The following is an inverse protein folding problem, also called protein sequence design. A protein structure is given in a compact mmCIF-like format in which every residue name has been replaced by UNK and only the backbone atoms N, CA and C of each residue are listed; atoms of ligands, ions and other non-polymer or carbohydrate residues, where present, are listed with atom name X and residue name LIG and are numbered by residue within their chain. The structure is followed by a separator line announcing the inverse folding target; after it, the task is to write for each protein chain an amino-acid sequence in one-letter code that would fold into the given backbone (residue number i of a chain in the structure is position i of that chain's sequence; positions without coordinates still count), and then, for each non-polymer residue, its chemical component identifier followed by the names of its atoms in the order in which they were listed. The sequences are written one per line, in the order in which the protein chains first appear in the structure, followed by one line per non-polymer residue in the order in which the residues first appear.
data_IF_061166691330
#
_entry.id   IF_061166691330
#
_cell.length_a   1.000
_cell.length_b   1.000
_cell.length_c   1.000
_cell.angle_alpha   90.00
_cell.angle_beta   90.00
_cell.angle_gamma   90.00
#
_symmetry.space_group_name_H-M   'P 1'
#
loop_
_entity.id
_entity.type
_entity.pdbx_description
1 polymer ?
#
# COMPACT_ATOMS: atom_id res chain seq x y z
N UNK A 1 -5.42 24.95 12.85
CA UNK A 1 -5.96 24.59 11.60
C UNK A 1 -4.52 25.05 10.16
N UNK A 2 -4.69 26.44 10.47
CA UNK A 2 -3.98 27.37 9.55
C UNK A 2 -2.16 26.89 9.38
N UNK A 3 -1.43 26.07 10.17
CA UNK A 3 -0.12 25.72 9.82
C UNK A 3 0.06 24.65 9.14
N UNK A 4 -0.98 23.60 9.11
CA UNK A 4 -0.45 22.29 8.35
C UNK A 4 -0.86 22.85 7.10
N UNK A 5 -1.57 23.56 6.33
CA UNK A 5 -1.69 24.13 4.54
C UNK A 5 -0.29 24.33 4.15
N UNK A 6 1.00 25.26 4.58
CA UNK A 6 1.66 25.36 4.07
C UNK A 6 3.24 24.11 4.41
N UNK A 7 3.30 23.06 5.09
CA UNK A 7 3.61 22.20 5.07
C UNK A 7 3.48 21.02 4.38
N UNK A 8 1.77 20.76 3.88
CA UNK A 8 1.45 20.20 3.23
C UNK A 8 1.71 20.16 1.97
N UNK A 9 1.47 21.50 1.51
CA UNK A 9 2.09 22.12 -0.03
C UNK A 9 3.72 21.55 -0.57
N UNK A 10 4.44 22.22 0.61
CA UNK A 10 5.53 21.87 0.13
C UNK A 10 6.03 20.19 0.26
N UNK A 11 5.38 19.62 0.54
CA UNK A 11 5.48 17.59 1.12
C UNK A 11 5.01 17.30 -0.30
N UNK A 12 4.07 17.69 -1.10
CA UNK A 12 3.42 17.01 -1.94
C UNK A 12 4.35 17.60 -3.29
N UNK A 13 4.88 18.99 -2.80
CA UNK A 13 5.97 18.72 -4.10
C UNK A 13 7.61 18.43 -3.70
N UNK A 14 7.77 17.67 -2.24
CA UNK A 14 8.95 16.88 -1.83
C UNK A 14 9.20 15.64 -3.32
N UNK A 15 10.75 15.99 -3.83
CA UNK A 15 10.97 15.14 -4.53
C UNK A 15 10.79 13.33 -4.17
N UNK A 16 11.01 13.12 -2.78
CA UNK A 16 10.52 11.47 -2.71
C UNK A 16 9.42 10.98 -2.64
N UNK A 17 8.36 12.11 -2.47
CA UNK A 17 6.79 11.99 -2.81
C UNK A 17 7.10 11.76 -4.27
N UNK A 18 7.22 12.43 -4.93
CA UNK A 18 7.21 12.69 -6.47
C UNK A 18 7.81 11.14 -7.39
N UNK A 19 9.05 10.77 -6.87
CA UNK A 19 9.18 9.68 -6.68
C UNK A 19 8.72 8.22 -6.74
N UNK A 20 7.82 8.47 -5.29
CA UNK A 20 7.02 7.08 -5.51
C UNK A 20 5.75 7.05 -6.36
N UNK A 21 5.27 8.37 -6.06
CA UNK A 21 3.80 8.80 -7.25
C UNK A 21 4.37 8.03 -8.59
N UNK A 22 5.68 8.77 -9.38
CA UNK A 22 5.67 8.22 -10.52
C UNK A 22 6.54 6.99 -10.55
N UNK A 23 7.06 6.04 -9.77
CA UNK A 23 7.17 5.05 -9.61
C UNK A 23 5.98 3.87 -9.66
N UNK A 24 4.84 4.58 -8.89
CA UNK A 24 4.05 3.27 -8.82
C UNK A 24 2.82 3.86 -9.99
N UNK A 25 2.60 4.68 -10.58
CA UNK A 25 2.41 5.18 -11.52
C UNK A 25 2.71 4.59 -12.77
N UNK A 26 4.32 4.51 -13.28
CA UNK A 26 5.19 3.86 -14.16
C UNK A 26 4.96 1.89 -14.38
N UNK A 27 4.81 1.74 -13.11
CA UNK A 27 4.82 0.37 -12.73
C UNK A 27 3.13 -0.30 -13.02
N UNK A 28 2.10 0.74 -12.60
CA UNK A 28 1.05 0.49 -13.05
C UNK A 28 0.94 0.44 -14.48
N UNK A 29 1.60 1.57 -15.73
CA UNK A 29 1.63 1.43 -17.18
C UNK A 29 1.90 0.08 -17.74
N UNK A 30 3.59 -0.22 -17.19
CA UNK A 30 4.40 -1.08 -17.81
C UNK A 30 3.19 -2.51 -16.90
N UNK A 31 2.09 -2.68 -16.49
CA UNK A 31 1.44 -3.83 -15.75
C UNK A 31 -0.21 -3.81 -17.27
N UNK A 32 0.01 -2.89 -17.48
CA UNK A 32 -1.43 -2.64 -18.47
C UNK A 32 -1.06 -3.84 -19.37
N UNK A 33 -0.51 -3.38 -20.31
CA UNK A 33 -0.36 -4.67 -21.40
C UNK A 33 -0.25 -5.96 -21.34
N UNK A 34 0.24 -6.57 -20.09
CA UNK A 34 0.52 -7.54 -19.80
C UNK A 34 -0.74 -8.59 -19.54
N UNK A 35 -1.24 -9.51 -20.53
CA UNK A 35 -2.37 -10.80 -20.25
C UNK A 35 -2.37 -11.00 -18.93
N UNK A 36 -3.91 -11.14 -17.96
CA UNK A 36 -3.72 -11.41 -17.32
C UNK A 36 -3.51 -10.50 -15.66
N UNK A 37 -2.54 -9.77 -15.82
CA UNK A 37 -1.93 -8.55 -14.32
C UNK A 37 -2.83 -7.27 -15.43
N UNK A 38 -2.67 -7.10 -16.49
CA UNK A 38 -3.12 -5.45 -16.95
C UNK A 38 -4.30 -5.16 -16.84
N UNK A 39 -5.63 -6.64 -15.99
CA UNK A 39 -6.73 -5.86 -16.27
C UNK A 39 -7.10 -6.02 -14.84
N UNK A 40 -8.68 -4.93 -14.48
CA UNK A 40 -8.37 -4.98 -13.53
C UNK A 40 -9.26 -5.92 -12.35
N UNK A 41 -8.50 -6.40 -11.58
CA UNK A 41 -8.54 -8.11 -10.78
C UNK A 41 -7.43 -8.05 -9.47
N UNK A 42 -7.47 -9.30 -8.97
CA UNK A 42 -6.91 -9.79 -8.07
C UNK A 42 -5.40 -9.43 -8.60
N UNK A 43 -4.50 -10.23 -9.27
CA UNK A 43 -3.42 -10.34 -9.90
C UNK A 43 -2.74 -8.54 -9.49
N UNK A 44 -3.75 -7.55 -10.34
CA UNK A 44 -3.27 -5.88 -10.74
C UNK A 44 -2.78 -5.82 -9.03
N UNK A 45 -4.02 -5.84 -8.03
CA UNK A 45 -4.15 -5.12 -7.23
C UNK A 45 -2.78 -5.84 -6.19
N UNK A 46 -3.00 -6.95 -6.31
CA UNK A 46 -1.61 -7.83 -5.70
C UNK A 46 -0.35 -6.95 -5.68
N UNK A 47 0.17 -7.10 -6.83
CA UNK A 47 1.29 -5.97 -7.45
C UNK A 47 1.26 -4.66 -6.87
N UNK A 48 0.45 -4.68 -7.02
CA UNK A 48 0.30 -2.27 -6.60
C UNK A 48 0.06 -2.61 -5.23
N UNK A 49 -0.45 -3.85 -4.46
CA UNK A 49 -0.28 -3.46 -2.55
C UNK A 49 1.53 -3.98 -2.32
N UNK A 50 2.04 -4.71 -3.28
CA UNK A 50 3.60 -5.10 -2.86
C UNK A 50 4.58 -3.21 -2.68
N UNK A 51 4.48 -2.94 -3.97
CA UNK A 51 4.73 -1.96 -4.33
C UNK A 51 4.33 -0.37 -3.75
N UNK A 52 3.27 -0.73 -3.23
CA UNK A 52 2.50 0.44 -2.47
C UNK A 52 3.00 0.18 -0.84
N UNK A 53 3.44 -1.09 -0.38
CA UNK A 53 3.63 -1.29 1.01
C UNK A 53 4.67 -0.58 1.18
N UNK A 54 5.92 -0.46 0.21
CA UNK A 54 7.33 -0.04 -0.05
C UNK A 54 7.28 1.68 0.20
N UNK A 55 6.83 2.23 -1.15
CA UNK A 55 7.00 3.59 -1.52
C UNK A 55 6.11 4.10 -0.09
N UNK A 56 4.94 3.48 0.29
CA UNK A 56 4.16 4.07 1.60
C UNK A 56 4.60 4.39 2.71
N UNK A 57 5.63 3.46 3.39
CA UNK A 57 6.39 3.16 4.18
C UNK A 57 7.90 4.33 3.95
N UNK A 58 8.24 4.49 3.00
CA UNK A 58 9.55 5.30 3.03
C UNK A 58 9.26 6.90 2.97
N UNK A 59 8.02 6.88 2.47
CA UNK A 59 6.96 8.37 2.43
C UNK A 59 6.72 8.61 3.79
N UNK A 60 6.39 7.76 4.60
CA UNK A 60 5.96 8.06 6.38
C UNK A 60 7.14 8.34 7.02
N UNK A 61 8.38 7.31 6.68
CA UNK A 61 9.18 7.63 7.75
C UNK A 61 9.95 8.86 7.47
N UNK A 62 10.08 9.09 6.13
CA UNK A 62 10.99 10.67 5.71
C UNK A 62 10.24 11.95 6.16
N UNK A 63 8.35 11.71 6.21
CA UNK A 63 7.76 12.54 6.56
C UNK A 63 7.51 13.09 8.32
N UNK A 64 7.36 11.45 8.82
CA UNK A 64 8.01 11.64 10.64
C UNK A 64 9.41 12.41 10.84
N UNK A 65 10.46 11.93 10.17
CA UNK A 65 11.48 12.52 10.52
C UNK A 65 11.17 14.35 9.86
N UNK A 66 10.87 14.70 8.90
CA UNK A 66 10.44 15.91 8.39
C UNK A 66 9.97 16.91 9.41
N UNK A 67 8.81 16.31 10.01
CA UNK A 67 8.20 16.57 10.88
C UNK A 67 8.81 16.93 12.51
N UNK A 68 9.32 15.82 12.73
CA UNK A 68 10.57 16.08 14.12
C UNK A 68 11.12 17.41 14.16
N UNK A 69 11.78 17.18 12.91
CA UNK A 69 12.63 18.44 12.72
C UNK A 69 11.98 19.84 12.90
N UNK A 70 10.74 19.84 12.19
CA UNK A 70 9.87 21.18 13.10
C UNK A 70 9.59 21.43 13.49
N UNK A 71 9.72 20.48 14.93
CA UNK A 71 8.51 20.19 15.88
C UNK A 71 9.04 21.67 17.04
N UNK A 72 9.60 22.58 16.12
CA UNK A 72 9.45 23.90 17.20
C UNK A 72 8.17 24.62 16.68
N UNK A 73 7.53 24.20 15.49
CA UNK A 73 6.17 24.68 15.25
C UNK A 73 4.82 23.68 16.17
N UNK A 74 5.17 23.77 17.04
CA UNK A 74 3.19 23.06 17.82
C UNK A 74 2.45 22.35 16.84
N UNK A 75 2.75 21.52 15.72
CA UNK A 75 1.89 20.89 14.82
C UNK A 75 1.80 19.35 15.96
N UNK A 76 0.37 19.39 15.98
CA UNK A 76 0.16 18.22 17.28
C UNK A 76 0.17 16.81 16.17
N UNK A 77 0.27 15.62 17.32
CA UNK A 77 0.37 14.70 16.43
C UNK A 77 -0.50 14.11 15.85
N UNK A 78 -1.58 13.98 16.38
CA UNK A 78 -3.30 13.76 15.70
C UNK A 78 -3.19 14.62 14.01
N UNK A 79 -2.51 15.88 14.01
CA UNK A 79 -2.75 16.56 12.85
C UNK A 79 -1.82 15.59 11.79
N UNK A 80 0.12 14.94 12.39
CA UNK A 80 0.23 14.31 11.18
C UNK A 80 -0.76 13.14 10.63
N UNK A 81 -0.87 12.34 11.96
CA UNK A 81 -2.12 11.19 11.84
C UNK A 81 -3.03 11.35 10.40
N UNK A 82 -3.61 12.49 10.58
CA UNK A 82 -4.69 12.61 9.51
C UNK A 82 -4.27 12.91 8.34
N UNK A 83 -3.10 13.66 8.44
CA UNK A 83 -2.40 14.14 7.13
C UNK A 83 -2.07 12.29 6.40
N UNK A 84 -1.44 11.76 7.21
CA UNK A 84 -0.63 10.31 6.50
C UNK A 84 -1.58 9.54 5.84
N UNK A 85 -3.04 9.34 6.38
CA UNK A 85 -4.00 8.61 5.34
C UNK A 85 -4.49 9.32 4.48
N UNK A 86 -4.95 10.44 4.06
CA UNK A 86 -5.15 11.29 2.35
C UNK A 86 -3.87 10.71 1.91
N UNK A 87 -2.68 10.97 2.56
CA UNK A 87 -1.20 10.97 1.72
C UNK A 87 -1.10 9.44 1.41
N UNK A 88 -1.03 8.69 2.25
CA UNK A 88 -1.13 7.39 1.69
C UNK A 88 -1.87 6.45 0.53
N UNK A 89 -3.07 6.87 0.95
CA UNK A 89 -4.37 6.67 -0.42
C UNK A 89 -3.66 7.33 -1.93
N UNK A 90 -3.25 8.48 -1.79
CA UNK A 90 -2.83 9.66 -3.12
C UNK A 90 -1.64 8.62 -3.76
N UNK A 91 -1.39 7.77 -3.23
CA UNK A 91 -0.15 7.07 -4.42
C UNK A 91 -0.73 6.04 -5.38
N UNK A 92 -2.06 5.64 -4.63
CA UNK A 92 -3.24 4.74 -5.47
C UNK A 92 -4.01 5.61 -6.55
N UNK A 93 -3.91 6.75 -6.76
CA UNK A 93 -4.85 7.42 -7.67
C UNK A 93 -4.50 7.18 -9.10
N UNK A 94 -3.09 7.64 -9.47
CA UNK A 94 -2.50 7.33 -10.72
C UNK A 94 -2.89 5.58 -11.54
N UNK A 95 -2.60 4.77 -10.60
CA UNK A 95 -2.22 3.31 -10.96
C UNK A 95 -4.39 2.80 -10.64
N UNK A 96 -4.54 3.37 -10.04
CA UNK A 96 -6.34 3.08 -10.23
C UNK A 96 -6.94 4.12 -11.75
N UNK A 97 -6.47 5.37 -11.66
CA UNK A 97 -7.17 6.19 -13.10
C UNK A 97 -6.64 5.50 -14.51
N UNK A 98 -5.47 4.81 -14.00
CA UNK A 98 -4.94 4.17 -15.69
C UNK A 98 -5.76 2.84 -15.72
N UNK A 99 -6.12 2.10 -14.71
CA UNK A 99 -6.67 0.61 -14.86
C UNK A 99 -7.78 1.13 -15.10
N UNK A 100 -8.35 2.22 -14.45
CA UNK A 100 -10.19 2.04 -14.68
C UNK A 100 -10.54 2.52 -16.51
N UNK A 101 -9.56 3.62 -16.43
CA UNK A 101 -9.56 3.73 -18.33
C UNK A 101 -9.34 2.61 -19.42
N UNK A 102 -8.69 1.85 -19.22
CA UNK A 102 -7.85 0.83 -19.57
C UNK A 102 -9.82 0.19 -19.82
N UNK A 103 -10.29 -0.54 -18.33
CA UNK A 103 -11.25 -1.01 -18.34
C UNK A 103 -12.26 -0.73 -18.98
N UNK A 104 -12.55 0.54 -19.13
CA UNK A 104 -13.43 1.44 -20.05
C UNK A 104 -13.83 1.22 -21.12
N UNK A 105 -12.43 1.02 -21.80
CA UNK A 105 -12.42 0.38 -23.53
C UNK A 105 -12.73 -1.00 -23.72
N UNK A 106 -12.23 -1.94 -22.77
CA UNK A 106 -11.62 -3.74 -22.64
C UNK A 106 -13.24 -4.30 -22.72
N UNK A 107 -14.38 -3.76 -21.85
CA UNK A 107 -15.52 -4.30 -21.70
C UNK A 107 -15.57 -5.14 -20.79
N UNK A 108 -15.13 -5.10 -19.46
CA UNK A 108 -15.11 -6.15 -18.43
C UNK A 108 -16.09 -6.44 -17.81
N UNK A 109 -16.41 -7.70 -17.94
CA UNK A 109 -18.00 -8.38 -17.28
C UNK A 109 -17.59 -8.66 -15.80
N UNK A 110 -16.26 -8.70 -14.56
CA UNK A 110 -16.53 -8.41 -13.46
C UNK A 110 -15.99 -7.18 -12.94
N UNK A 111 -16.07 -5.84 -13.42
CA UNK A 111 -15.71 -4.75 -12.96
C UNK A 111 -15.50 -4.74 -11.37
N UNK A 112 -16.83 -4.90 -10.85
CA UNK A 112 -17.02 -4.50 -9.21
C UNK A 112 -16.19 -6.04 -8.25
N UNK A 113 -15.92 -6.67 -8.79
CA UNK A 113 -15.27 -7.52 -8.22
C UNK A 113 -13.43 -6.99 -8.27
N UNK A 114 -13.16 -6.69 -9.22
CA UNK A 114 -11.55 -6.35 -9.39
C UNK A 114 -11.43 -4.63 -8.86
N UNK A 115 -13.01 -4.04 -8.76
CA UNK A 115 -12.76 -2.90 -7.75
C UNK A 115 -12.60 -3.33 -6.48
N UNK A 116 -13.17 -4.31 -5.86
CA UNK A 116 -13.36 -4.45 -4.38
C UNK A 116 -12.08 -5.21 -4.31
N UNK A 117 -11.65 -5.66 -5.26
CA UNK A 117 -10.14 -6.34 -4.54
C UNK A 117 -9.19 -4.96 -4.72
N UNK A 118 -9.13 -4.28 -5.57
CA UNK A 118 -8.09 -3.14 -5.04
C UNK A 118 -8.36 -2.02 -4.15
N UNK A 119 -9.68 -1.78 -3.64
CA UNK A 119 -10.12 -1.39 -2.42
C UNK A 119 -9.51 -2.50 -1.00
N UNK A 120 -9.82 -3.55 -0.97
CA UNK A 120 -9.40 -4.43 0.27
C UNK A 120 -8.01 -4.65 -0.12
N UNK A 121 -6.83 -5.02 -1.35
CA UNK A 121 -5.65 -5.31 -1.06
C UNK A 121 -4.96 -4.15 -1.09
N UNK A 122 -4.75 -2.74 -2.17
CA UNK A 122 -3.52 -1.60 -2.37
C UNK A 122 -4.40 -1.15 -0.92
N UNK A 123 -5.53 -0.49 -0.96
CA UNK A 123 -5.50 0.47 0.13
C UNK A 123 -5.78 0.46 1.49
N UNK A 124 -6.32 -0.91 1.85
CA UNK A 124 -6.19 -1.13 3.38
C UNK A 124 -4.29 -1.96 3.84
N UNK A 125 -3.67 -2.20 2.13
CA UNK A 125 -2.28 -2.63 2.52
C UNK A 125 -1.78 -1.22 2.74
N UNK A 126 -1.96 -0.16 2.14
CA UNK A 126 -1.25 1.33 2.34
C UNK A 126 -1.27 1.99 3.73
N UNK A 127 -2.34 1.78 3.95
CA UNK A 127 -2.70 2.02 6.00
C UNK A 127 -1.99 1.36 6.41
N UNK A 128 -2.43 0.26 6.32
CA UNK A 128 -1.29 -1.02 7.63
C UNK A 128 0.35 -0.30 7.00
N UNK A 129 1.00 -0.09 6.12
CA UNK A 129 2.18 -0.39 5.57
C UNK A 129 2.44 1.62 6.55
N UNK A 130 1.65 2.59 6.15
CA UNK A 130 1.54 3.54 7.15
C UNK A 130 1.99 3.48 8.64
N UNK A 131 0.86 2.62 9.00
CA UNK A 131 1.00 2.77 10.57
C UNK A 131 2.04 2.03 11.23
N UNK A 132 2.41 0.74 10.30
CA UNK A 132 4.11 -0.13 10.82
C UNK A 132 5.08 1.33 11.02
N UNK A 133 5.28 1.87 9.47
CA UNK A 133 6.21 2.58 9.22
C UNK A 133 6.04 4.00 10.28
N UNK A 134 5.23 4.68 10.76
CA UNK A 134 5.22 5.20 11.82
C UNK A 134 5.65 5.01 12.88
N UNK A 135 4.96 4.06 13.80
CA UNK A 135 5.95 3.65 14.68
C UNK A 135 7.14 2.68 14.63
N UNK A 136 7.77 2.44 13.78
CA UNK A 136 9.25 2.24 13.27
C UNK A 136 10.27 3.57 13.29
N UNK A 137 9.15 4.57 12.92
CA UNK A 137 9.69 5.80 12.79
C UNK A 137 9.54 6.58 14.37
N UNK A 138 8.50 6.54 15.39
CA UNK A 138 8.61 7.02 16.66
C UNK A 138 9.60 5.83 17.38
N UNK A 139 9.57 5.02 17.33
CA UNK A 139 10.92 3.88 18.25
C UNK A 139 12.30 4.24 17.88
N UNK A 140 12.42 4.66 16.18
CA UNK A 140 13.86 4.94 15.74
C UNK A 140 14.46 6.10 16.21
N UNK A 141 15.47 6.38 16.69
CA UNK A 141 16.04 8.04 16.52
C UNK A 141 16.67 8.35 14.88
N UNK A 142 16.90 7.51 14.35
CA UNK A 142 17.69 7.58 12.71
C UNK A 142 16.90 7.32 12.06
N UNK A 143 16.47 8.26 10.76
CA UNK A 143 15.90 7.68 9.71
C UNK A 143 16.35 6.09 9.32
N UNK A 144 17.52 6.29 9.27
CA UNK A 144 18.18 4.76 8.66
C UNK A 144 17.80 3.40 9.67
N UNK A 145 17.55 4.14 10.76
CA UNK A 145 17.26 2.73 11.61
C UNK A 145 15.76 2.62 11.63
N UNK A 146 14.98 3.52 11.64
CA UNK A 146 13.56 3.36 10.88
C UNK A 146 13.27 2.46 10.18
N UNK A 147 14.08 2.78 8.49
CA UNK A 147 14.23 2.17 7.75
C UNK A 147 14.28 0.77 7.73
N UNK A 148 15.66 0.56 8.21
CA UNK A 148 16.09 -1.06 8.55
C UNK A 148 14.93 -1.47 9.79
N UNK A 149 14.64 -1.39 10.44
CA UNK A 149 13.36 -1.76 11.24
C UNK A 149 11.94 -2.06 10.72
N UNK A 150 11.45 -1.27 9.80
CA UNK A 150 10.56 -1.45 8.94
C UNK A 150 10.60 -2.45 8.00
N UNK A 151 11.74 -2.51 7.19
CA UNK A 151 12.17 -3.54 5.91
C UNK A 151 12.28 -4.95 6.91
N UNK A 152 13.02 -4.92 8.36
CA UNK A 152 12.70 -6.55 8.78
C UNK A 152 11.44 -6.88 9.43
N UNK A 153 10.82 -6.12 9.47
CA UNK A 153 9.33 -6.45 9.58
C UNK A 153 8.42 -6.77 8.79
N UNK A 154 8.92 -6.20 7.37
CA UNK A 154 7.64 -6.46 6.52
C UNK A 154 8.64 -7.69 5.93
N UNK A 155 9.87 -7.99 5.86
CA UNK A 155 10.62 -9.22 5.44
C UNK A 155 10.14 -10.40 6.65
N UNK A 156 10.17 -10.22 8.12
CA UNK A 156 9.81 -11.45 8.70
C UNK A 156 8.20 -11.80 8.50
N UNK A 157 7.26 -10.78 8.35
CA UNK A 157 6.00 -11.14 7.81
C UNK A 157 5.89 -11.78 6.41
N UNK A 158 6.56 -11.43 5.45
CA UNK A 158 6.81 -12.37 4.35
C UNK A 158 7.27 -14.06 4.53
N UNK A 159 8.70 -13.78 5.32
CA UNK A 159 9.42 -15.38 5.96
C UNK A 159 8.32 -15.99 6.57
N UNK A 160 7.31 -15.75 7.77
CA UNK A 160 6.34 -16.35 8.05
C UNK A 160 5.07 -16.49 7.18
N UNK A 161 4.74 -16.32 6.22
CA UNK A 161 4.03 -16.38 5.23
C UNK A 161 4.52 -17.58 4.53
N UNK A 162 5.78 -17.07 3.91
CA UNK A 162 6.42 -18.55 3.40
C UNK A 162 6.60 -20.05 4.50
N UNK A 163 6.72 -19.88 5.13
CA UNK A 163 6.79 -20.79 6.28
C UNK A 163 5.54 -21.55 6.36
N UNK A 164 4.63 -20.59 6.83
CA UNK A 164 3.04 -21.39 6.74
C UNK A 164 2.75 -22.15 5.47
N UNK A 165 2.98 -21.58 4.20
CA UNK A 165 3.03 -22.14 3.39
C UNK A 165 3.42 -23.43 3.01
N UNK A 166 5.10 -23.49 3.59
CA UNK A 166 5.09 -24.56 3.25
C UNK A 166 5.36 -26.01 4.30
N UNK A 167 4.66 -25.88 5.30
CA UNK A 167 4.37 -26.63 6.77
C UNK A 167 3.09 -27.67 6.94
N UNK A 168 2.08 -25.99 6.52
CA UNK A 168 0.39 -26.22 6.71
C UNK A 168 -0.11 -25.54 5.42
N UNK A 169 0.29 -26.46 3.75
CA UNK A 169 -0.57 -25.44 2.79
C UNK A 169 -2.01 -24.79 2.95
N UNK A 170 -2.39 -23.87 3.44
CA UNK A 170 -3.31 -23.59 3.40
C UNK A 170 -3.95 -23.00 2.10
N UNK A 171 -5.50 -23.43 1.99
CA UNK A 171 -6.20 -23.17 0.68
C UNK A 171 -5.50 -21.57 0.63
N UNK A 172 -5.55 -20.84 1.54
CA UNK A 172 -5.38 -19.32 1.50
C UNK A 172 -4.51 -18.85 2.64
N UNK A 173 -3.58 -18.08 1.55
CA UNK A 173 -2.83 -17.49 2.96
C UNK A 173 -2.74 -15.56 3.16
N UNK A 174 -2.80 -15.95 4.62
CA UNK A 174 -2.75 -13.97 4.71
C UNK A 174 -2.24 -13.32 5.16
N UNK A 175 -1.73 -12.02 4.73
CA UNK A 175 -0.46 -11.90 4.83
C UNK A 175 -1.24 -9.98 4.97
N UNK A 176 -0.72 -9.45 6.28
CA UNK A 176 -1.21 -7.74 6.69
C UNK A 176 -1.04 -6.97 5.53
N UNK A 177 0.72 -6.75 4.59
CA UNK A 177 1.17 -6.56 3.77
C UNK A 177 1.07 -6.33 2.09
N UNK A 178 0.34 -7.73 1.97
CA UNK A 178 0.20 -7.96 0.37
C UNK A 178 -1.01 -8.53 0.06
N UNK A 179 -1.78 -8.73 1.60
CA UNK A 179 -3.25 -9.27 1.04
C UNK A 179 -3.70 -10.36 1.27
N UNK A 180 -4.01 -11.53 0.40
CA UNK A 180 -3.52 -12.33 0.36
C UNK A 180 -3.21 -13.73 -0.58
N UNK A 181 -2.77 -14.50 -0.25
CA UNK A 181 -2.27 -15.64 -1.52
C UNK A 181 -3.36 -16.66 -2.05
N UNK A 182 -4.15 -17.10 -3.17
CA UNK A 182 -4.84 -18.20 -3.32
C UNK A 182 -4.11 -19.25 -3.30
N UNK A 183 -3.73 -20.38 -2.71
CA UNK A 183 -2.82 -21.98 -3.02
C UNK A 183 -3.17 -21.98 -3.83
N UNK A 184 -2.09 -23.69 -4.35
CA UNK A 184 -2.19 -23.58 -5.66
C UNK A 184 -2.96 -24.18 -7.17
N UNK A 185 -4.42 -23.70 -6.35
CA UNK A 185 -5.62 -23.83 -7.11
C UNK A 185 -5.96 -22.80 -7.86
N UNK A 186 -4.91 -22.74 -8.96
CA UNK A 186 -5.47 -21.58 -9.95
C UNK A 186 -6.85 -21.83 -10.81
N UNK A 187 -7.69 -22.53 -10.61
CA UNK A 187 -9.05 -22.80 -11.41
C UNK A 187 -9.99 -22.55 -11.12
N UNK A 188 -10.03 -22.17 -10.07
CA UNK A 188 -11.33 -21.42 -9.69
C UNK A 188 -11.01 -19.98 -9.41
N UNK A 189 -12.28 -19.12 -10.06
CA UNK A 189 -13.05 -17.43 -9.97
C UNK A 189 -12.40 -17.29 -8.59
N UNK A 190 -11.27 -16.83 -8.24
CA UNK A 190 -10.97 -15.69 -6.88
C UNK A 190 -12.00 -14.73 -6.78
N UNK A 191 -12.94 -15.40 -5.34
CA UNK A 191 -13.92 -14.32 -5.09
C UNK A 191 -13.59 -13.96 -3.85
N UNK A 192 -14.09 -12.71 -3.24
CA UNK A 192 -14.14 -12.17 -1.89
C UNK A 192 -14.76 -13.07 -1.01
N UNK A 193 -14.19 -13.58 -0.11
CA UNK A 193 -14.44 -14.84 0.81
C UNK A 193 -14.62 -13.77 2.13
N UNK A 194 -15.72 -14.47 3.15
CA UNK A 194 -15.82 -13.56 4.02
C UNK A 194 -14.63 -13.62 5.05
N UNK A 195 -13.94 -14.50 5.15
CA UNK A 195 -12.43 -14.98 5.89
C UNK A 195 -11.48 -13.98 5.18
N UNK A 196 -11.70 -13.53 4.04
CA UNK A 196 -10.66 -12.04 3.51
C UNK A 196 -10.88 -11.01 4.18
N UNK A 197 -12.56 -10.46 4.50
CA UNK A 197 -12.85 -9.40 5.18
C UNK A 197 -12.11 -9.18 6.36
N UNK A 198 -12.67 -10.63 7.19
CA UNK A 198 -12.43 -10.67 8.54
C UNK A 198 -10.79 -10.31 8.68
N UNK A 199 -10.08 -10.82 7.91
CA UNK A 199 -8.42 -11.37 7.94
C UNK A 199 -8.18 -9.68 7.72
N UNK A 200 -8.78 -8.96 6.88
CA UNK A 200 -8.22 -7.36 6.98
C UNK A 200 -9.66 -6.21 7.82
N UNK A 201 -9.98 -6.78 8.77
CA UNK A 201 -10.38 -6.07 10.15
C UNK A 201 -11.73 -5.16 9.14
N UNK A 202 -12.36 -5.86 8.46
CA UNK A 202 -13.54 -5.01 8.26
C UNK A 202 -14.81 -5.94 8.96
#
# INVERSE_FOLDING_TARGET
MKLVHPLFSNFLHSKPYLIVILTTAATALILIPIPLVGDIGFEFALLMALIATGGTGFITIYLVFQWRFYQETKVNFLSLVCFLLPLSLSILILPLTFILVKSGFSGFCNFYDGLAFFVLLPCVTTLCSAAVALLCSLLAHNKLRATILFITIILGSIGTSIYRLLIHPPLFAYNPFFGYFPGPIYDEIIVITPTLLIARGL
#
